data_IF_944135126967
#
_entry.id   IF_944135126967
#
_cell.length_a   1.000
_cell.length_b   1.000
_cell.length_c   1.000
_cell.angle_alpha   90.00
_cell.angle_beta   90.00
_cell.angle_gamma   90.00
#
_symmetry.space_group_name_H-M   'P 1'
#
loop_
_entity.id
_entity.type
_entity.pdbx_description
1 polymer ?
#
# COMPACT_ATOMS: atom_id res chain seq x y z
N UNK A 1 8.52 -19.80 8.50
CA UNK A 1 8.78 -18.37 9.18
C UNK A 1 8.41 -18.28 10.32
N UNK A 2 8.80 -18.23 11.33
CA UNK A 2 9.13 -17.90 12.65
C UNK A 2 7.33 -16.78 12.85
N UNK A 3 6.40 -17.33 13.33
CA UNK A 3 5.24 -16.27 13.47
C UNK A 3 5.37 -14.78 13.65
N UNK A 4 6.19 -14.61 14.92
CA UNK A 4 6.51 -13.60 15.80
C UNK A 4 7.39 -12.99 14.62
N UNK A 5 8.37 -12.88 13.93
CA UNK A 5 9.11 -12.58 12.79
C UNK A 5 7.96 -11.95 11.96
N UNK A 6 7.32 -12.93 11.43
CA UNK A 6 6.39 -12.41 10.33
C UNK A 6 5.59 -11.34 10.81
N UNK A 7 5.03 -11.51 12.13
CA UNK A 7 4.33 -10.55 12.76
C UNK A 7 4.81 -9.12 12.64
N UNK A 8 5.96 -9.20 12.97
CA UNK A 8 6.92 -7.91 13.64
C UNK A 8 7.07 -7.27 11.86
N UNK A 9 7.67 -7.93 11.08
CA UNK A 9 8.21 -7.33 9.85
C UNK A 9 7.14 -6.61 9.15
N UNK A 10 5.98 -7.76 9.29
CA UNK A 10 4.34 -6.65 8.69
C UNK A 10 3.45 -5.35 9.20
N UNK A 11 4.11 -5.45 10.75
CA UNK A 11 3.89 -4.15 11.17
C UNK A 11 4.16 -3.44 10.98
N UNK A 12 6.22 -3.72 10.56
CA UNK A 12 7.05 -2.64 10.87
C UNK A 12 6.81 -2.33 9.22
N UNK A 13 6.36 -2.95 8.12
CA UNK A 13 6.15 -2.15 6.81
C UNK A 13 5.17 -1.49 6.41
N UNK A 14 4.10 -1.89 6.97
CA UNK A 14 3.25 -1.67 7.10
C UNK A 14 2.81 -0.16 7.97
N UNK A 15 3.80 0.25 8.73
CA UNK A 15 3.94 1.34 9.63
C UNK A 15 2.41 1.47 10.63
N UNK A 16 2.56 0.08 11.37
CA UNK A 16 0.91 -0.20 12.13
C UNK A 16 1.60 0.36 13.62
N UNK A 17 0.77 1.29 14.25
CA UNK A 17 1.31 1.88 15.67
C UNK A 17 0.52 1.09 16.31
N UNK A 18 2.08 1.01 17.57
CA UNK A 18 2.18 -0.22 18.70
C UNK A 18 0.47 -0.32 18.99
N UNK A 19 -0.12 0.44 19.30
CA UNK A 19 -1.40 0.55 20.28
C UNK A 19 -2.69 -0.52 19.60
N UNK A 20 -2.53 -0.99 18.09
CA UNK A 20 -3.46 -1.45 16.98
C UNK A 20 -2.94 -3.01 17.03
N UNK A 21 -1.47 -3.23 17.58
CA UNK A 21 -0.75 -4.70 17.40
C UNK A 21 -1.74 -5.43 18.01
N UNK A 22 -2.08 -4.98 19.62
CA UNK A 22 -3.11 -6.19 20.24
C UNK A 22 -4.42 -6.99 19.44
N UNK A 23 -4.71 -5.55 19.03
CA UNK A 23 -6.41 -5.92 18.30
C UNK A 23 -6.06 -7.08 17.11
N UNK A 24 -4.70 -6.18 16.33
CA UNK A 24 -4.41 -6.96 15.49
C UNK A 24 -3.94 -8.30 15.72
N UNK A 25 -3.14 -9.18 16.75
CA UNK A 25 -2.53 -10.31 17.44
C UNK A 25 -3.99 -10.66 17.92
N UNK A 26 -4.76 -10.39 18.23
CA UNK A 26 -5.90 -11.22 19.35
C UNK A 26 -7.00 -11.76 17.05
N UNK A 27 -7.26 -10.96 16.65
CA UNK A 27 -7.61 -11.35 15.32
C UNK A 27 -6.90 -12.73 14.28
N UNK A 28 -6.07 -11.94 14.08
CA UNK A 28 -4.96 -13.29 14.13
C UNK A 28 -4.98 -14.28 14.27
N UNK A 29 -5.09 -14.56 15.88
CA UNK A 29 -5.07 -15.87 16.72
C UNK A 29 -6.82 -16.50 16.17
N UNK A 30 -7.91 -15.52 15.86
CA UNK A 30 -8.97 -16.40 15.82
C UNK A 30 -9.00 -16.88 14.56
N UNK A 31 -8.43 -16.35 13.35
CA UNK A 31 -8.07 -17.15 11.73
C UNK A 31 -7.18 -18.19 12.27
N UNK A 32 -6.24 -18.24 13.01
CA UNK A 32 -5.42 -19.09 12.97
C UNK A 32 -6.27 -20.28 13.65
N UNK A 33 -6.90 -20.20 14.71
CA UNK A 33 -7.88 -20.89 14.99
C UNK A 33 -8.83 -21.68 13.87
N UNK A 34 -9.21 -21.51 13.20
CA UNK A 34 -10.16 -21.76 11.84
C UNK A 34 -9.49 -22.50 11.13
N UNK A 35 -8.01 -22.98 11.13
CA UNK A 35 -7.15 -23.50 10.33
C UNK A 35 -6.93 -25.25 10.98
N UNK A 36 -7.97 -25.50 11.57
CA UNK A 36 -8.03 -26.44 12.56
C UNK A 36 -6.92 -28.11 12.13
N UNK A 37 -7.37 -27.82 10.28
CA UNK A 37 -7.10 -29.30 9.73
C UNK A 37 -6.05 -28.94 8.66
N UNK A 38 -5.34 -28.45 8.84
CA UNK A 38 -4.39 -27.94 7.81
C UNK A 38 -2.62 -27.51 8.69
N UNK A 39 -1.89 -27.70 7.59
CA UNK A 39 -0.59 -26.99 8.26
C UNK A 39 -0.67 -25.63 8.76
N UNK A 40 -0.96 -24.83 9.89
CA UNK A 40 -1.21 -23.49 9.92
C UNK A 40 -0.07 -22.44 9.63
N UNK A 41 0.88 -23.15 8.97
CA UNK A 41 1.82 -22.31 8.75
C UNK A 41 1.57 -22.02 6.97
N UNK A 42 1.07 -22.55 6.72
CA UNK A 42 0.70 -22.31 4.99
C UNK A 42 -0.34 -21.02 5.17
N UNK A 43 -1.36 -21.07 5.78
CA UNK A 43 -1.95 -19.63 5.64
C UNK A 43 -1.78 -18.58 6.32
N UNK A 44 -0.46 -18.47 7.39
CA UNK A 44 -0.59 -17.58 8.43
C UNK A 44 -0.31 -15.74 7.96
N UNK A 45 0.12 -15.96 6.42
CA UNK A 45 0.28 -14.61 5.63
C UNK A 45 -1.05 -14.51 5.43
N UNK A 46 -1.91 -15.28 5.49
CA UNK A 46 -3.52 -14.75 5.10
C UNK A 46 -4.70 -14.39 5.87
N UNK A 47 -4.16 -14.86 7.10
CA UNK A 47 -4.77 -15.16 8.30
C UNK A 47 -4.15 -13.87 9.16
N UNK A 48 -2.71 -13.17 8.77
CA UNK A 48 -2.61 -11.99 9.22
C UNK A 48 -3.17 -10.98 7.76
N UNK A 49 -3.10 -10.99 6.77
CA UNK A 49 -3.34 -9.94 5.83
C UNK A 49 -5.20 -9.56 6.26
N UNK A 50 -5.97 -10.97 6.50
CA UNK A 50 -7.57 -10.47 7.01
C UNK A 50 -7.62 -10.08 8.64
N UNK A 51 -6.77 -10.12 9.30
CA UNK A 51 -6.60 -9.88 10.94
C UNK A 51 -6.43 -7.78 10.69
N UNK A 52 -5.12 -7.47 9.44
CA UNK A 52 -5.48 -6.32 9.08
C UNK A 52 -5.60 -5.55 8.84
N UNK A 53 -6.97 -6.05 7.78
CA UNK A 53 -7.84 -4.96 6.66
C UNK A 53 -8.54 -4.41 7.37
N UNK A 54 -8.75 -2.81 7.68
CA UNK A 54 -9.75 -2.23 8.16
C UNK A 54 -11.31 -2.03 7.60
N UNK A 55 -12.23 -2.79 8.17
CA UNK A 55 -13.63 -2.81 8.45
C UNK A 55 -14.19 -1.92 7.52
N UNK A 56 -13.41 -0.61 7.88
CA UNK A 56 -13.85 0.94 7.04
C UNK A 56 -13.39 0.49 5.82
N UNK A 57 -12.43 -0.15 4.91
CA UNK A 57 -12.21 -0.25 3.46
C UNK A 57 -13.49 -1.00 3.12
N UNK A 58 -15.00 -0.96 2.61
CA UNK A 58 -15.66 -0.94 1.91
C UNK A 58 -15.53 -1.40 0.92
N UNK A 59 -14.63 -1.90 -0.13
CA UNK A 59 -14.58 -2.08 -1.70
C UNK A 59 -16.01 -1.97 -1.87
N UNK A 60 -16.69 -0.74 -1.43
CA UNK A 60 -18.40 -0.35 -1.84
C UNK A 60 -18.20 0.24 -3.32
N UNK A 61 -18.44 -0.11 -4.46
CA UNK A 61 -18.51 0.39 -5.60
C UNK A 61 -19.26 1.73 -5.75
N UNK A 62 -20.35 1.73 -4.45
CA UNK A 62 -21.26 3.09 -3.88
C UNK A 62 -20.00 4.35 -4.03
N UNK A 63 -18.96 3.90 -3.27
CA UNK A 63 -17.89 5.51 -3.55
C UNK A 63 -17.50 6.03 -4.75
N UNK A 64 -17.35 4.78 -6.19
CA UNK A 64 -17.41 5.23 -7.43
C UNK A 64 -18.66 5.62 -8.51
N UNK A 65 -19.07 5.10 -7.35
CA UNK A 65 -20.99 5.24 -8.50
C UNK A 65 -21.29 6.99 -7.98
N UNK A 66 -21.24 7.24 -9.19
CA UNK A 66 -21.47 9.07 -9.34
C UNK A 66 -23.61 9.19 -9.57
N UNK A 67 -24.11 7.76 -9.30
CA UNK A 67 -25.50 7.90 -9.27
C UNK A 67 -25.79 6.51 -8.21
N UNK A 68 -27.56 6.85 -8.06
CA UNK A 68 -27.67 6.17 -6.80
C UNK A 68 -28.65 5.33 -6.75
N UNK A 69 -28.08 4.21 -7.01
CA UNK A 69 -28.73 2.83 -7.91
C UNK A 69 -28.26 1.43 -6.36
N UNK A 70 -29.37 1.33 -5.40
CA UNK A 70 -29.47 0.31 -4.25
C UNK A 70 -29.21 -0.68 -4.28
N UNK A 71 -29.48 -0.85 -5.21
CA UNK A 71 -30.07 -2.40 -5.46
C UNK A 71 -29.09 -3.62 -5.62
N UNK A 72 -28.20 -4.10 -4.80
CA UNK A 72 -27.05 -4.85 -4.80
C UNK A 72 -27.54 -5.91 -4.24
N UNK A 73 -28.82 -6.84 -5.03
CA UNK A 73 -29.17 -8.22 -4.61
C UNK A 73 -28.66 -9.09 -4.02
N UNK A 74 -27.00 -8.83 -3.51
CA UNK A 74 -26.21 -10.45 -2.92
C UNK A 74 -25.22 -9.49 -1.38
N UNK A 75 -25.47 -9.93 -0.44
CA UNK A 75 -24.69 -9.75 0.76
C UNK A 75 -22.76 -9.20 0.36
N UNK A 76 -22.19 -8.80 0.45
CA UNK A 76 -20.96 -8.88 0.39
C UNK A 76 -20.50 -9.89 1.46
N UNK A 77 -19.06 -10.66 1.41
CA UNK A 77 -18.60 -11.91 2.13
C UNK A 77 -17.96 -10.72 3.24
N UNK A 78 -18.00 -11.38 4.58
CA UNK A 78 -17.57 -11.01 5.71
C UNK A 78 -16.05 -11.24 5.37
N UNK A 79 -15.12 -10.83 6.22
CA UNK A 79 -14.07 -11.27 6.57
C UNK A 79 -13.60 -12.79 6.46
N UNK A 80 -14.28 -13.27 7.54
CA UNK A 80 -14.13 -14.55 7.88
C UNK A 80 -14.53 -15.46 6.52
N UNK A 81 -15.86 -15.20 5.75
CA UNK A 81 -16.16 -15.34 4.34
C UNK A 81 -14.85 -15.34 3.67
N UNK A 82 -13.95 -14.20 3.36
CA UNK A 82 -13.29 -13.91 2.82
C UNK A 82 -12.27 -14.73 2.95
N UNK A 83 -11.65 -15.26 3.74
CA UNK A 83 -10.46 -16.27 4.52
C UNK A 83 -11.10 -17.16 4.09
N UNK A 84 -12.20 -17.84 4.57
CA UNK A 84 -12.33 -19.22 3.94
C UNK A 84 -12.66 -19.64 2.54
N UNK A 85 -13.00 -18.41 1.68
CA UNK A 85 -12.90 -18.61 0.04
C UNK A 85 -11.97 -18.90 -0.31
N UNK A 86 -10.98 -18.05 -0.18
CA UNK A 86 -9.24 -17.61 -0.93
C UNK A 86 -8.78 -19.72 -0.06
N UNK A 87 -8.79 -19.79 1.14
CA UNK A 87 -8.73 -21.48 1.60
C UNK A 87 -9.10 -22.31 0.17
N UNK A 88 -10.49 -22.30 0.39
CA UNK A 88 -10.96 -23.36 -0.72
C UNK A 88 -10.25 -23.09 -1.97
N UNK A 89 -10.25 -22.05 -2.41
CA UNK A 89 -10.00 -21.87 -3.69
C UNK A 89 -8.21 -22.31 -3.89
N UNK A 90 -7.47 -22.27 -2.89
CA UNK A 90 -6.11 -21.99 -3.03
C UNK A 90 -5.83 -23.80 -3.02
N UNK A 91 -6.69 -24.70 -2.28
CA UNK A 91 -7.03 -26.02 -1.96
C UNK A 91 -7.30 -26.74 -3.31
N UNK A 92 -8.28 -25.85 -3.73
CA UNK A 92 -9.17 -26.60 -5.35
C UNK A 92 -8.23 -25.98 -6.35
N UNK A 93 -6.85 -25.58 -6.37
CA UNK A 93 -5.92 -25.05 -7.58
C UNK A 93 -6.76 -24.13 -8.13
N UNK A 94 -7.40 -23.08 -7.81
CA UNK A 94 -8.62 -22.53 -8.76
C UNK A 94 -8.18 -21.38 -8.67
N UNK A 95 -6.77 -20.90 -8.03
CA UNK A 95 -6.25 -19.41 -7.86
C UNK A 95 -4.56 -19.62 -9.48
N UNK A 96 -5.07 -18.12 -9.72
CA UNK A 96 -4.12 -18.48 -10.57
C UNK A 96 -2.63 -17.53 -10.01
N UNK A 97 -2.85 -17.46 -8.67
CA UNK A 97 -1.51 -17.12 -7.96
C UNK A 97 -1.28 -18.19 -6.39
N UNK A 98 -0.35 -18.90 -6.50
CA UNK A 98 0.11 -19.22 -5.32
C UNK A 98 0.26 -18.34 -3.92
N UNK A 99 -1.44 -18.51 -3.40
CA UNK A 99 -1.39 -17.21 -2.15
C UNK A 99 -0.46 -17.75 -1.35
N UNK A 100 -0.36 -18.95 -0.76
CA UNK A 100 0.83 -18.92 0.42
C UNK A 100 2.22 -18.63 0.44
N UNK A 101 2.69 -17.98 -1.15
CA UNK A 101 4.15 -17.25 -1.02
C UNK A 101 3.66 -16.16 -1.02
N UNK A 102 2.94 -15.36 -1.24
CA UNK A 102 2.52 -14.01 -0.94
C UNK A 102 2.67 -13.70 0.63
N UNK A 103 3.40 -12.58 0.97
CA UNK A 103 3.68 -11.48 2.25
C UNK A 103 2.23 -11.30 2.58
N UNK A 104 2.44 -11.13 4.05
CA UNK A 104 0.49 -10.73 3.99
C UNK A 104 0.48 -9.09 3.72
N UNK A 105 1.23 -8.09 3.23
CA UNK A 105 0.97 -6.58 2.66
C UNK A 105 1.08 -7.43 1.33
N UNK A 106 1.00 -7.77 0.78
CA UNK A 106 0.71 -8.51 -0.88
C UNK A 106 -0.39 -8.76 -0.83
N UNK A 107 -1.14 -9.80 0.54
CA UNK A 107 -2.08 -10.36 0.79
C UNK A 107 -3.32 -9.33 1.25
N UNK A 108 -3.00 -8.03 1.33
CA UNK A 108 -3.63 -6.91 2.21
C UNK A 108 -4.46 -6.64 0.49
N UNK A 109 -3.81 -6.62 -1.03
CA UNK A 109 -4.42 -6.37 -1.91
C UNK A 109 -4.78 -7.15 -2.95
N UNK A 110 -5.17 -8.31 -2.06
CA UNK A 110 -6.04 -9.94 -2.46
C UNK A 110 -7.46 -9.49 -1.80
N UNK A 111 -7.31 -9.78 -0.50
CA UNK A 111 -7.97 -9.83 0.35
C UNK A 111 -9.13 -8.53 0.87
N UNK A 112 -8.84 -7.30 0.27
CA UNK A 112 -9.66 -5.96 0.06
C UNK A 112 -10.84 -6.00 -0.46
N UNK A 113 -10.70 -7.50 -1.35
CA UNK A 113 -12.12 -7.96 -1.90
C UNK A 113 -13.44 -8.07 -1.13
N UNK A 114 -14.56 -6.96 -1.42
CA UNK A 114 -15.73 -7.39 -0.58
C UNK A 114 -17.03 -7.58 -1.31
N UNK A 115 -17.12 -8.40 -2.11
CA UNK A 115 -17.65 -9.26 -2.98
C UNK A 115 -18.75 -9.79 -2.86
N UNK A 116 -20.08 -10.12 -3.50
CA UNK A 116 -20.91 -11.63 -3.16
C UNK A 116 -20.17 -12.91 -3.81
N UNK A 117 -20.41 -14.08 -2.96
CA UNK A 117 -19.31 -14.97 -3.70
C UNK A 117 -19.94 -15.44 -5.03
N UNK A 118 -21.04 -15.28 -5.47
CA UNK A 118 -21.54 -15.35 -7.08
C UNK A 118 -20.76 -14.94 -7.49
N UNK A 119 -20.41 -12.97 -7.12
CA UNK A 119 -19.08 -12.41 -8.16
C UNK A 119 -18.19 -12.70 -8.19
N UNK A 120 -17.56 -12.98 -7.48
CA UNK A 120 -16.02 -13.73 -7.04
C UNK A 120 -16.09 -15.15 -7.97
N UNK A 121 -16.57 -16.07 -8.04
CA UNK A 121 -16.63 -16.94 -8.58
C UNK A 121 -17.08 -17.42 -10.13
N UNK A 122 -17.65 -15.95 -10.24
CA UNK A 122 -18.10 -15.21 -11.64
C UNK A 122 -16.71 -15.14 -12.30
N UNK A 123 -16.24 -14.19 -11.35
CA UNK A 123 -14.65 -13.15 -12.14
C UNK A 123 -13.72 -14.62 -12.23
N UNK A 124 -13.70 -15.43 -11.61
CA UNK A 124 -12.66 -16.78 -11.93
C UNK A 124 -13.36 -17.49 -12.96
N UNK A 125 -14.40 -17.88 -13.47
CA UNK A 125 -14.68 -18.43 -14.51
C UNK A 125 -15.02 -18.13 -15.61
N UNK A 126 -15.45 -16.42 -15.43
CA UNK A 126 -15.34 -16.09 -16.86
C UNK A 126 -14.52 -15.30 -18.04
N UNK A 127 -13.42 -14.55 -16.73
CA UNK A 127 -12.29 -13.75 -17.26
C UNK A 127 -11.24 -14.85 -17.52
N UNK A 128 -11.06 -15.12 -18.62
CA UNK A 128 -9.98 -16.36 -19.09
C UNK A 128 -8.84 -15.49 -19.47
N UNK A 129 -8.23 -14.64 -18.44
CA UNK A 129 -6.60 -13.80 -18.55
C UNK A 129 -5.62 -15.20 -18.44
N UNK A 130 -4.50 -15.21 -18.45
CA UNK A 130 -3.49 -15.94 -17.70
C UNK A 130 -3.11 -14.58 -16.60
N UNK A 131 -2.43 -14.65 -15.48
CA UNK A 131 -1.39 -14.10 -14.87
C UNK A 131 -0.63 -13.25 -14.91
N UNK A 132 0.02 -13.54 -16.06
CA UNK A 132 1.18 -12.08 -16.61
C UNK A 132 0.04 -11.19 -17.82
N UNK A 133 -1.15 -11.93 -18.34
CA UNK A 133 -2.14 -11.25 -19.16
C UNK A 133 -2.95 -10.42 -18.46
N UNK A 134 -2.77 -10.47 -17.50
CA UNK A 134 -4.13 -9.78 -16.69
C UNK A 134 -4.45 -8.36 -17.06
N UNK A 135 -3.42 -7.28 -17.18
CA UNK A 135 -3.58 -6.34 -17.61
C UNK A 135 -4.70 -6.23 -18.77
N UNK A 136 -5.00 -7.21 -19.59
CA UNK A 136 -5.73 -6.84 -20.57
C UNK A 136 -6.89 -6.78 -19.84
N UNK A 137 -7.32 -7.59 -18.64
CA UNK A 137 -8.56 -7.12 -18.28
C UNK A 137 -9.18 -5.83 -18.54
N UNK A 138 -8.36 -4.91 -18.20
CA UNK A 138 -8.93 -3.58 -18.36
C UNK A 138 -9.15 -3.35 -19.60
N UNK A 139 -8.87 -3.67 -20.80
CA UNK A 139 -9.25 -3.17 -22.11
C UNK A 139 -10.69 -4.13 -22.35
N UNK A 140 -10.98 -5.12 -21.59
CA UNK A 140 -11.69 -6.02 -22.13
C UNK A 140 -13.47 -5.11 -22.15
N UNK A 141 -13.10 -3.91 -21.00
CA UNK A 141 -14.43 -2.90 -21.35
C UNK A 141 -14.71 -1.99 -22.13
N UNK A 142 -15.68 -2.43 -23.09
CA UNK A 142 -15.63 -0.93 -24.01
C UNK A 142 -15.96 0.03 -23.39
N UNK A 143 -14.80 0.99 -23.92
CA UNK A 143 -15.24 2.49 -23.54
C UNK A 143 -16.03 3.20 -23.92
N UNK A 144 -16.98 3.66 -22.96
CA UNK A 144 -18.66 4.21 -23.37
C UNK A 144 -18.29 6.31 -23.32
N UNK A 145 -17.60 6.79 -24.51
CA UNK A 145 -17.96 7.99 -24.18
C UNK A 145 -19.32 8.93 -23.82
N UNK A 146 -20.22 8.16 -24.58
CA UNK A 146 -21.60 8.68 -24.60
C UNK A 146 -21.87 8.87 -22.67
N UNK A 147 -21.77 7.77 -21.36
CA UNK A 147 -21.61 7.86 -20.92
C UNK A 147 -20.79 9.12 -19.95
N UNK A 148 -19.58 9.16 -20.16
CA UNK A 148 -18.50 10.44 -20.45
C UNK A 148 -19.11 11.51 -19.92
N UNK A 149 -19.63 12.07 -21.51
CA UNK A 149 -20.36 12.91 -21.96
C UNK A 149 -22.23 13.36 -21.06
N UNK A 150 -22.84 12.21 -20.86
CA UNK A 150 -24.18 12.51 -20.16
C UNK A 150 -23.83 11.94 -18.71
N UNK A 151 -23.02 11.43 -18.22
CA UNK A 151 -22.92 11.13 -16.69
C UNK A 151 -24.03 9.98 -16.40
N UNK A 152 -24.52 9.33 -17.71
CA UNK A 152 -25.86 8.43 -17.03
C UNK A 152 -24.92 7.01 -16.61
N UNK A 153 -25.27 6.34 -15.53
CA UNK A 153 -24.76 5.02 -15.73
C UNK A 153 -25.64 4.08 -16.03
N UNK A 154 -25.24 2.92 -16.80
CA UNK A 154 -26.26 1.75 -17.51
C UNK A 154 -26.48 0.67 -16.87
N UNK A 155 -25.55 0.64 -15.42
CA UNK A 155 -26.02 -0.30 -14.62
C UNK A 155 -26.94 -0.74 -13.99
N UNK A 156 -27.63 -1.97 -13.49
CA UNK A 156 -28.72 -2.19 -12.34
C UNK A 156 -28.11 -2.29 -11.14
N UNK A 157 -27.27 -3.46 -11.38
CA UNK A 157 -26.80 -4.00 -9.81
C UNK A 157 -25.44 -3.85 -9.72
N UNK A 158 -24.58 -3.51 -10.77
CA UNK A 158 -23.33 -2.64 -11.36
C UNK A 158 -22.15 -4.22 -11.02
N UNK A 159 -22.71 -5.29 -11.77
CA UNK A 159 -22.08 -6.61 -11.57
C UNK A 159 -21.09 -6.64 -12.52
N UNK A 160 -20.17 -7.13 -12.54
CA UNK A 160 -18.93 -7.87 -13.73
C UNK A 160 -19.58 -7.76 -14.95
N UNK A 161 -20.78 -9.10 -14.93
CA UNK A 161 -21.41 -8.78 -16.05
C UNK A 161 -21.25 -7.92 -17.02
N UNK A 162 -22.90 -7.18 -16.45
CA UNK A 162 -23.43 -5.62 -16.57
C UNK A 162 -21.69 -4.74 -16.47
N UNK A 163 -21.13 -5.18 -16.58
CA UNK A 163 -20.08 -4.16 -16.84
C UNK A 163 -19.22 -4.45 -18.13
N UNK A 164 -19.19 -5.64 -18.24
CA UNK A 164 -18.66 -6.42 -19.10
C UNK A 164 -18.91 -6.51 -20.84
N UNK A 165 -20.98 -6.33 -20.25
CA UNK A 165 -22.03 -6.30 -21.26
C UNK A 165 -21.97 -5.08 -21.91
N UNK A 166 -22.37 -3.99 -20.95
CA UNK A 166 -22.78 -2.41 -21.22
C UNK A 166 -21.51 -1.77 -21.19
N UNK A 167 -20.47 -1.75 -21.14
CA UNK A 167 -18.93 -1.31 -21.35
C UNK A 167 -19.24 -0.38 -20.14
N UNK A 168 -17.84 1.09 -20.02
CA UNK A 168 -18.06 1.91 -19.26
C UNK A 168 -16.89 2.80 -19.49
N UNK A 169 -16.47 3.65 -18.12
CA UNK A 169 -15.19 4.74 -18.43
C UNK A 169 -14.34 3.91 -17.66
N UNK A 170 -13.36 4.68 -17.95
CA UNK A 170 -12.04 4.24 -17.37
C UNK A 170 -11.95 3.87 -15.32
N UNK A 171 -13.00 4.41 -14.71
CA UNK A 171 -13.24 3.95 -13.39
C UNK A 171 -13.96 2.44 -13.34
N UNK A 172 -14.98 1.99 -14.79
CA UNK A 172 -15.07 0.40 -14.76
C UNK A 172 -14.29 0.01 -14.69
N UNK A 173 -13.30 0.49 -16.20
CA UNK A 173 -12.34 -0.81 -16.46
C UNK A 173 -11.38 -0.90 -15.44
N UNK A 174 -11.20 0.29 -14.82
CA UNK A 174 -10.16 -0.28 -13.27
C UNK A 174 -10.86 -1.17 -12.14
N UNK A 175 -12.25 -0.69 -12.01
CA UNK A 175 -12.62 -1.57 -10.73
C UNK A 175 -13.11 -2.79 -11.36
N UNK A 176 -13.38 -3.46 -12.41
CA UNK A 176 -13.14 -4.55 -12.73
C UNK A 176 -11.76 -5.26 -13.09
N UNK A 177 -10.76 -4.40 -13.80
CA UNK A 177 -9.61 -5.21 -13.80
C UNK A 177 -8.81 -5.52 -12.41
N UNK A 178 -9.23 -4.71 -11.39
CA UNK A 178 -8.35 -4.93 -9.82
C UNK A 178 -9.15 -5.96 -9.70
N UNK A 179 -10.81 -6.45 -9.36
CA UNK A 179 -11.49 -6.75 -8.41
C UNK A 179 -11.88 -8.05 -8.82
N UNK A 180 -11.75 -8.77 -10.47
CA UNK A 180 -11.50 -9.70 -10.85
C UNK A 180 -9.96 -10.31 -11.20
N UNK A 181 -9.00 -9.52 -10.77
CA UNK A 181 -7.65 -9.98 -10.14
C UNK A 181 -6.94 -10.60 -9.06
N UNK A 182 -8.11 -9.82 -7.86
CA UNK A 182 -8.29 -10.48 -6.69
C UNK A 182 -9.43 -11.80 -6.74
N UNK A 183 -10.15 -11.64 -7.01
CA UNK A 183 -10.79 -13.17 -7.04
C UNK A 183 -9.49 -14.16 -7.61
N UNK A 184 -9.34 -13.89 -8.48
CA UNK A 184 -7.82 -14.93 -8.55
C UNK A 184 -6.78 -15.02 -8.04
N UNK A 185 -6.86 -13.82 -6.96
CA UNK A 185 -5.57 -14.41 -5.90
C UNK A 185 -4.36 -13.25 -6.50
N UNK A 186 -4.57 -12.37 -7.39
CA UNK A 186 -3.59 -11.37 -7.87
C UNK A 186 -3.53 -10.46 -7.15
N UNK A 187 -2.62 -10.25 -6.65
CA UNK A 187 -2.71 -8.84 -5.77
C UNK A 187 -3.09 -7.64 -6.51
N UNK A 188 -3.85 -6.58 -6.69
CA UNK A 188 -4.06 -5.76 -6.92
C UNK A 188 -4.80 -4.57 -6.33
N UNK A 189 -4.14 -2.91 -7.14
CA UNK A 189 -4.72 -1.77 -6.50
C UNK A 189 -5.50 -1.03 -7.40
N UNK A 190 -6.42 -0.65 -6.97
CA UNK A 190 -7.51 0.51 -8.16
C UNK A 190 -6.52 2.17 -7.78
N UNK A 191 -5.99 2.55 -8.41
CA UNK A 191 -5.37 3.86 -8.77
C UNK A 191 -6.17 4.84 -9.20
N UNK A 192 -6.22 6.27 -8.70
CA UNK A 192 -6.97 7.44 -9.36
C UNK A 192 -6.09 8.58 -9.47
N UNK A 193 -5.87 9.48 -10.56
CA UNK A 193 -4.93 10.53 -10.38
C UNK A 193 -5.65 11.52 -11.64
N UNK A 194 -4.21 12.12 -12.02
CA UNK A 194 -4.57 13.17 -13.03
C UNK A 194 -3.74 12.76 -13.98
N UNK A 195 -4.15 12.13 -15.21
CA UNK A 195 -3.04 11.99 -16.29
C UNK A 195 -3.08 13.21 -17.25
N UNK A 196 -2.16 13.07 -18.64
CA UNK A 196 -1.70 14.14 -19.61
C UNK A 196 -3.34 14.59 -20.22
N UNK A 197 -4.51 13.88 -19.78
CA UNK A 197 -5.85 14.16 -20.60
C UNK A 197 -6.60 14.61 -19.61
N UNK A 198 -6.78 14.34 -18.58
CA UNK A 198 -7.70 14.79 -17.56
C UNK A 198 -7.69 13.77 -16.58
N UNK A 199 -8.62 13.85 -15.46
CA UNK A 199 -8.57 12.77 -14.31
C UNK A 199 -8.81 11.46 -14.76
N UNK A 200 -8.36 10.42 -14.60
CA UNK A 200 -8.41 9.09 -14.58
C UNK A 200 -8.01 7.70 -13.59
N UNK A 201 -9.05 6.75 -14.25
CA UNK A 201 -8.17 5.71 -12.93
C UNK A 201 -7.90 4.45 -13.73
N UNK A 202 -6.89 3.84 -13.03
CA UNK A 202 -6.37 2.80 -13.69
C UNK A 202 -6.02 1.68 -12.73
N UNK A 203 -5.01 0.46 -12.89
CA UNK A 203 -4.94 -0.70 -12.36
C UNK A 203 -3.54 -0.83 -11.67
N UNK A 204 -2.84 -0.63 -11.03
CA UNK A 204 -1.47 -1.81 -10.75
C UNK A 204 -1.60 -3.02 -10.33
N UNK A 205 -0.91 -4.21 -10.56
CA UNK A 205 -0.98 -5.52 -10.76
C UNK A 205 0.03 -5.71 -9.94
N UNK A 206 0.35 -7.10 -9.35
CA UNK A 206 1.42 -7.89 -8.85
C UNK A 206 1.64 -9.04 -10.27
N UNK A 207 2.83 -9.05 -11.12
CA UNK A 207 3.13 -9.40 -11.90
C UNK A 207 3.58 -10.92 -11.45
N UNK A 208 3.72 -11.13 -12.75
CA UNK A 208 4.42 -13.39 -12.17
C UNK A 208 5.80 -12.96 -11.68
N UNK A 209 6.75 -12.10 -12.14
CA UNK A 209 8.30 -11.43 -11.47
C UNK A 209 8.20 -10.97 -10.61
N UNK A 210 7.14 -10.90 -9.94
CA UNK A 210 7.28 -9.75 -8.17
C UNK A 210 7.45 -8.84 -8.56
N UNK A 211 7.25 -7.57 -9.53
CA UNK A 211 6.88 -6.84 -9.60
C UNK A 211 5.57 -5.94 -10.19
N UNK A 212 5.32 -4.70 -9.39
CA UNK A 212 4.06 -4.06 -9.69
C UNK A 212 4.00 -3.64 -10.73
N UNK A 213 3.40 -3.17 -11.31
CA UNK A 213 2.92 -2.59 -12.89
C UNK A 213 1.61 -2.36 -13.32
N UNK A 214 1.64 -0.88 -13.85
CA UNK A 214 0.55 -0.30 -14.35
C UNK A 214 0.01 -0.60 -15.55
N UNK A 215 -1.70 -0.59 -15.53
CA UNK A 215 -2.17 -0.92 -16.68
C UNK A 215 -3.04 -0.09 -17.16
N UNK A 216 -3.46 0.52 -17.97
CA UNK A 216 -4.91 1.22 -18.20
C UNK A 216 -4.31 2.92 -17.92
N UNK A 217 -3.17 3.27 -17.40
CA UNK A 217 -2.60 4.76 -17.56
C UNK A 217 -2.40 5.36 -18.52
N UNK A 218 -2.53 6.56 -18.31
CA UNK A 218 -1.48 6.96 -19.43
C UNK A 218 -0.70 8.19 -19.13
N UNK A 219 1.00 7.63 -19.66
CA UNK A 219 2.12 8.15 -18.57
C UNK A 219 2.08 9.62 -17.88
N UNK A 220 3.23 10.25 -17.30
CA UNK A 220 2.84 11.10 -16.06
C UNK A 220 1.80 11.17 -15.01
N UNK A 221 1.71 10.17 -14.55
CA UNK A 221 0.58 10.02 -13.47
C UNK A 221 0.70 10.64 -12.06
N UNK A 222 -0.08 11.17 -11.24
CA UNK A 222 0.19 11.63 -9.98
C UNK A 222 -0.66 10.11 -9.46
N UNK A 223 -0.85 9.26 -9.63
CA UNK A 223 -1.23 8.15 -8.97
C UNK A 223 -1.70 8.19 -7.59
N UNK A 224 -2.70 7.66 -7.14
CA UNK A 224 -3.21 7.78 -5.46
C UNK A 224 -3.95 6.24 -5.77
N UNK A 225 -3.81 5.17 -4.45
CA UNK A 225 -4.66 4.22 -4.26
C UNK A 225 -4.98 4.46 -2.87
N UNK A 226 -5.61 4.21 -2.05
CA UNK A 226 -6.37 3.73 -0.89
C UNK A 226 -5.53 2.20 -0.44
N UNK A 227 -4.93 2.73 0.85
CA UNK A 227 -4.47 1.24 1.16
C UNK A 227 -5.33 0.29 2.28
N UNK A 228 -4.76 -0.72 2.10
CA UNK A 228 -5.98 -1.74 2.73
C UNK A 228 -6.07 -1.51 4.01
N UNK A 229 -5.16 -1.60 4.98
CA UNK A 229 -4.64 -1.68 6.08
C UNK A 229 -5.52 -0.29 6.50
N UNK A 230 -5.38 0.82 6.73
CA UNK A 230 -5.32 1.82 6.99
C UNK A 230 -6.18 2.86 6.54
N UNK A 231 -6.73 2.59 4.89
CA UNK A 231 -7.11 3.61 3.94
C UNK A 231 -6.65 4.92 3.75
N UNK A 232 -5.28 5.02 4.12
CA UNK A 232 -4.71 6.51 4.04
C UNK A 232 -4.69 6.44 2.22
N UNK A 233 -4.49 7.58 1.53
CA UNK A 233 -3.93 7.68 0.79
C UNK A 233 -2.82 7.66 0.19
N UNK A 234 -2.24 6.49 -0.70
CA UNK A 234 -0.80 6.50 -0.67
C UNK A 234 -0.25 6.96 -2.33
N UNK A 235 0.84 7.49 -2.81
CA UNK A 235 1.23 7.34 -3.67
C UNK A 235 1.51 5.95 -4.79
N UNK A 236 1.02 5.89 -6.04
CA UNK A 236 1.22 4.53 -6.18
C UNK A 236 2.91 3.80 -6.46
N UNK A 237 3.81 4.96 -6.35
CA UNK A 237 5.20 4.78 -6.60
C UNK A 237 5.46 3.97 -5.21
N UNK A 238 4.70 3.77 -4.01
CA UNK A 238 5.10 2.92 -3.12
C UNK A 238 4.75 1.52 -2.92
N UNK A 239 3.93 1.41 -4.21
CA UNK A 239 3.73 -0.19 -4.28
C UNK A 239 4.80 -0.61 -5.74
N UNK A 240 5.07 0.54 -6.70
CA UNK A 240 5.79 0.13 -8.28
C UNK A 240 7.45 0.13 -7.49
N UNK A 241 7.94 0.71 -6.29
CA UNK A 241 9.05 0.54 -5.78
C UNK A 241 9.54 0.01 -4.59
N UNK A 242 8.30 0.26 -3.56
CA UNK A 242 8.49 -0.19 -2.60
C UNK A 242 8.23 -1.53 -2.11
N UNK A 243 7.20 -2.29 -2.60
CA UNK A 243 6.92 -3.50 -2.23
C UNK A 243 7.95 -4.40 -3.46
N UNK A 244 9.04 -3.85 -4.29
CA UNK A 244 8.97 -5.09 -5.54
C UNK A 244 10.50 -5.46 -4.74
N UNK A 245 10.15 -7.04 -4.55
CA UNK A 245 11.32 -7.81 -4.28
C UNK A 245 12.48 -7.52 -5.08
N UNK A 246 12.22 -7.66 -6.35
CA UNK A 246 13.03 -7.28 -7.45
C UNK A 246 14.30 -6.30 -7.17
N UNK A 247 13.37 -5.08 -6.78
CA UNK A 247 14.22 -3.80 -6.69
C UNK A 247 15.17 -3.72 -5.14
N UNK A 248 14.42 -4.36 -4.05
CA UNK A 248 15.09 -4.55 -3.20
C UNK A 248 15.91 -4.71 -2.87
N UNK A 249 15.63 -6.36 -3.45
CA UNK A 249 16.17 -7.92 -4.03
C UNK A 249 16.17 -8.87 -1.86
N UNK A 250 17.36 -9.50 -1.62
CA UNK A 250 17.39 -10.39 -1.07
C UNK A 250 17.60 -9.69 0.32
N UNK A 251 17.92 -8.32 0.69
CA UNK A 251 18.05 -8.05 1.57
C UNK A 251 16.71 -7.03 1.81
N UNK A 252 15.69 -7.08 1.37
CA UNK A 252 14.43 -6.84 2.03
C UNK A 252 13.82 -6.93 3.24
N UNK A 253 14.40 -8.25 3.56
CA UNK A 253 14.30 -9.32 5.04
C UNK A 253 14.87 -8.29 5.84
N UNK A 254 16.34 -8.50 5.71
CA UNK A 254 17.18 -8.04 6.60
C UNK A 254 16.29 -6.66 6.83
N UNK A 255 16.30 -5.60 6.27
CA UNK A 255 15.74 -4.20 6.38
C UNK A 255 14.19 -4.10 7.25
N UNK A 256 13.42 -4.60 6.64
CA UNK A 256 12.49 -5.42 7.40
C UNK A 256 12.72 -5.86 8.74
N UNK A 257 13.74 -6.39 9.79
CA UNK A 257 14.41 -6.96 10.75
C UNK A 257 14.63 -5.84 11.34
N UNK A 258 15.46 -5.04 10.90
CA UNK A 258 15.93 -3.53 11.26
C UNK A 258 14.38 -2.53 11.58
N UNK A 259 13.72 -2.31 10.63
CA UNK A 259 12.73 -1.99 10.91
C UNK A 259 11.46 -2.32 12.33
N UNK A 260 11.63 -3.59 12.73
CA UNK A 260 10.97 -4.30 13.55
C UNK A 260 11.53 -4.12 14.66
N UNK A 261 13.29 -3.82 14.72
CA UNK A 261 14.02 -3.80 15.93
C UNK A 261 13.61 -1.74 16.57
N UNK A 262 13.75 -0.95 15.26
CA UNK A 262 13.60 -0.04 15.60
C UNK A 262 12.24 0.36 16.55
N UNK A 263 11.04 0.00 15.89
CA UNK A 263 9.88 -0.26 16.66
C UNK A 263 9.67 -0.42 18.23
N UNK A 264 10.54 -1.55 18.24
CA UNK A 264 10.35 -2.52 19.35
C UNK A 264 11.61 -1.04 20.54
N UNK A 265 12.21 -0.54 19.70
CA UNK A 265 13.08 0.16 20.70
C UNK A 265 11.93 1.58 20.85
N UNK A 266 11.74 2.28 19.74
CA UNK A 266 10.60 3.39 19.98
C UNK A 266 9.37 3.43 20.94
N UNK A 267 8.90 1.73 21.51
CA UNK A 267 8.05 1.20 22.74
C UNK A 267 8.50 0.78 23.69
N UNK A 268 9.78 0.92 23.79
CA UNK A 268 11.07 0.85 24.90
C UNK A 268 11.23 2.28 24.92
N UNK A 269 11.00 3.40 24.90
CA UNK A 269 11.52 4.59 24.63
C UNK A 269 12.97 4.81 24.70
N UNK A 270 13.59 4.46 23.94
CA UNK A 270 15.03 4.49 23.35
C UNK A 270 15.64 4.49 21.93
N UNK A 271 15.04 6.24 21.72
CA UNK A 271 15.32 6.68 20.30
C UNK A 271 16.53 6.39 20.05
N UNK A 272 17.85 6.54 20.28
CA UNK A 272 19.02 6.67 20.06
C UNK A 272 19.25 4.71 19.60
N UNK A 273 18.73 3.91 20.16
CA UNK A 273 18.89 2.59 19.36
C UNK A 273 18.38 2.16 18.50
N UNK A 274 17.03 2.77 18.58
CA UNK A 274 15.64 2.88 16.93
C UNK A 274 16.33 3.54 15.62
N UNK A 275 17.32 4.78 15.97
CA UNK A 275 17.78 5.64 14.85
C UNK A 275 19.10 4.56 14.38
N UNK A 276 19.69 4.19 15.18
CA UNK A 276 21.04 3.21 14.90
C UNK A 276 20.01 1.83 13.74
N UNK A 277 18.61 1.62 14.29
CA UNK A 277 18.04 0.32 13.55
C UNK A 277 17.70 0.82 11.93
N UNK A 278 17.25 2.33 12.18
CA UNK A 278 16.69 2.54 11.35
C UNK A 278 17.94 3.18 9.94
N UNK A 279 18.67 3.50 10.67
CA UNK A 279 19.99 3.90 10.10
C UNK A 279 20.32 2.48 9.04
N UNK A 280 21.25 1.12 9.80
CA UNK A 280 20.73 0.01 9.25
C UNK A 280 19.88 -0.51 8.08
N UNK A 281 18.46 0.04 8.03
CA UNK A 281 17.40 0.07 7.86
C UNK A 281 18.08 0.89 6.01
N UNK A 282 17.94 1.95 6.44
CA UNK A 282 18.50 2.66 4.81
C UNK A 282 19.94 1.96 4.11
N UNK A 283 20.61 1.49 5.03
CA UNK A 283 21.80 0.98 4.12
C UNK A 283 21.67 -0.38 3.53
N UNK A 284 20.69 -1.01 4.22
CA UNK A 284 20.25 -2.66 3.73
C UNK A 284 19.12 -2.59 2.18
N UNK A 285 18.47 -1.56 2.62
CA UNK A 285 17.54 -0.90 1.39
C UNK A 285 17.51 0.46 0.85
N UNK A 286 18.92 1.06 0.23
CA UNK A 286 18.64 1.82 -0.25
C UNK A 286 17.73 2.92 -1.10
N UNK A 287 17.11 1.70 -1.72
CA UNK A 287 16.16 2.10 -2.63
C UNK A 287 14.75 2.05 -2.36
N UNK A 288 14.46 1.36 -1.27
CA UNK A 288 12.94 1.43 -0.64
C UNK A 288 13.33 3.08 0.67
N UNK A 289 11.89 3.73 0.32
CA UNK A 289 11.43 5.41 0.71
C UNK A 289 11.05 4.85 2.24
N UNK A 290 11.03 3.70 2.76
CA UNK A 290 10.51 3.38 4.09
C UNK A 290 11.17 3.47 5.29
N UNK A 291 12.48 2.98 5.68
CA UNK A 291 13.55 3.46 6.22
C UNK A 291 14.07 4.63 6.41
N UNK A 292 13.64 5.47 5.13
CA UNK A 292 14.22 6.55 4.84
C UNK A 292 12.75 8.21 6.11
N UNK A 293 11.81 7.62 5.57
CA UNK A 293 10.76 8.07 5.92
C UNK A 293 10.51 8.03 7.26
N UNK A 294 10.83 6.85 7.62
CA UNK A 294 10.83 6.66 9.68
C UNK A 294 12.09 7.23 10.16
N UNK A 295 13.22 7.73 9.44
CA UNK A 295 14.62 7.95 10.00
C UNK A 295 13.84 9.00 10.30
N UNK A 296 13.52 10.13 9.12
CA UNK A 296 13.00 11.46 8.94
C UNK A 296 11.95 11.76 10.43
N UNK A 297 11.51 10.65 10.23
CA UNK A 297 10.33 11.15 11.09
C UNK A 297 10.85 11.13 13.11
N UNK A 298 11.87 10.23 13.03
CA UNK A 298 12.40 10.07 14.62
C UNK A 298 13.48 11.09 14.66
N UNK A 299 14.45 11.56 13.83
CA UNK A 299 14.69 12.85 13.25
C UNK A 299 14.05 14.49 14.16
N UNK A 300 13.05 14.55 13.40
CA UNK A 300 12.13 15.71 13.40
C UNK A 300 11.61 15.72 14.88
N UNK A 301 11.34 14.50 15.79
CA UNK A 301 11.12 14.91 16.88
C UNK A 301 11.88 15.51 17.85
N UNK A 302 11.18 16.50 18.62
CA UNK A 302 11.16 17.40 20.06
C UNK A 302 12.59 17.17 20.42
N UNK A 303 12.60 15.77 20.98
CA UNK A 303 13.34 15.45 21.46
C UNK A 303 14.39 14.24 21.16
N UNK A 304 14.48 14.46 20.00
CA UNK A 304 15.74 13.90 19.48
C UNK A 304 17.02 14.49 19.47
N UNK A 305 16.94 15.77 19.47
CA UNK A 305 18.00 17.02 19.49
C UNK A 305 18.73 16.91 18.30
N UNK A 306 18.32 16.66 17.31
CA UNK A 306 18.91 16.35 16.03
C UNK A 306 19.63 18.13 15.46
N UNK A 307 20.62 18.18 15.13
CA UNK A 307 21.65 19.09 15.23
C UNK A 307 21.71 19.39 13.27
N UNK A 308 21.43 20.38 12.97
CA UNK A 308 21.32 20.99 11.45
C UNK A 308 22.27 20.29 10.59
N UNK A 309 23.27 20.07 11.29
CA UNK A 309 24.59 19.59 10.68
C UNK A 309 23.94 18.17 10.37
N UNK A 310 23.40 17.32 11.13
CA UNK A 310 23.00 16.34 10.47
C UNK A 310 21.94 16.42 9.58
N UNK A 311 21.14 17.15 9.85
CA UNK A 311 20.06 17.29 8.57
C UNK A 311 20.52 17.71 7.28
N UNK A 312 21.61 18.70 7.16
CA UNK A 312 22.42 18.96 5.97
C UNK A 312 23.39 17.53 5.33
N UNK A 313 23.72 16.98 6.04
CA UNK A 313 24.54 15.57 6.04
C UNK A 313 23.22 14.62 5.20
N UNK A 314 22.18 14.62 5.88
CA UNK A 314 21.01 13.65 5.26
C UNK A 314 20.68 14.06 4.14
N UNK A 315 20.12 15.18 4.06
CA UNK A 315 19.74 15.82 2.67
C UNK A 315 20.82 15.93 1.46
N UNK A 316 21.73 16.12 1.56
CA UNK A 316 22.98 16.22 0.52
C UNK A 316 23.10 14.48 0.91
N UNK A 317 23.39 13.54 1.16
CA UNK A 317 23.23 12.16 1.32
C UNK A 317 21.82 11.63 0.47
N UNK A 318 20.71 12.45 1.05
CA UNK A 318 19.58 11.94 -0.53
C UNK A 318 19.92 12.53 -1.86
N UNK A 319 19.85 13.72 -1.90
CA UNK A 319 20.01 14.44 -3.47
C UNK A 319 21.30 13.86 -4.30
N UNK A 320 22.64 13.12 -3.37
CA UNK A 320 23.59 12.70 -4.16
C UNK A 320 23.51 10.81 -4.51
N UNK A 321 22.84 10.70 -3.55
CA UNK A 321 22.20 9.34 -3.82
C UNK A 321 21.44 8.47 -5.06
N UNK A 322 20.02 9.73 -4.72
CA UNK A 322 19.00 9.61 -5.05
C UNK A 322 18.82 11.06 -6.24
N UNK A 323 19.27 11.38 -7.18
CA UNK A 323 19.62 12.46 -8.36
C UNK A 323 18.99 12.11 -9.19
N UNK A 324 18.21 11.04 -9.85
CA UNK A 324 17.53 10.91 -10.51
C UNK A 324 16.11 9.94 -10.07
N UNK A 325 15.48 10.27 -8.75
CA UNK A 325 14.82 9.95 -8.44
C UNK A 325 13.83 11.45 -7.69
N UNK A 326 12.56 11.65 -8.62
CA UNK A 326 11.87 12.69 -8.21
C UNK A 326 11.27 12.54 -6.31
N UNK A 327 11.03 11.16 -6.51
CA UNK A 327 10.26 10.76 -5.25
C UNK A 327 11.41 11.44 -4.14
N UNK A 328 12.37 10.87 -3.78
CA UNK A 328 13.61 11.26 -2.95
C UNK A 328 13.80 12.40 -2.88
N UNK A 329 14.01 13.31 -4.42
CA UNK A 329 14.12 14.72 -4.46
C UNK A 329 13.40 15.64 -3.44
N UNK A 330 12.15 14.88 -3.61
CA UNK A 330 10.16 16.04 -3.03
C UNK A 330 11.02 15.78 -1.62
N UNK A 331 10.99 14.39 -1.26
CA UNK A 331 11.50 14.37 0.37
C UNK A 331 12.59 14.75 1.10
N UNK A 332 13.61 14.89 0.26
CA UNK A 332 14.76 15.71 0.83
C UNK A 332 14.06 17.43 0.71
N UNK A 333 13.70 18.08 -0.37
CA UNK A 333 13.37 19.42 -0.38
C UNK A 333 12.10 19.57 0.98
N UNK A 334 11.32 18.39 1.38
CA UNK A 334 10.12 18.75 2.26
C UNK A 334 11.31 18.88 4.16
N UNK A 335 12.17 17.99 4.06
CA UNK A 335 13.53 17.80 5.02
C UNK A 335 13.69 19.91 5.11
N UNK A 336 14.51 19.93 3.92
CA UNK A 336 14.81 21.06 4.08
C UNK A 336 13.88 22.40 4.37
N UNK A 337 12.47 22.52 3.46
CA UNK A 337 11.50 23.44 4.26
C UNK A 337 11.10 23.03 5.65
N UNK A 338 10.81 21.95 6.33
CA UNK A 338 10.73 21.73 7.61
C UNK A 338 11.41 21.36 8.72
N UNK A 339 12.19 21.28 8.55
CA UNK A 339 13.77 21.47 9.14
C UNK A 339 15.06 22.03 9.34
N UNK A 340 15.20 21.95 8.14
CA UNK A 340 16.68 23.63 7.69
C UNK A 340 16.39 24.64 8.09
N UNK A 341 15.45 25.05 7.36
CA UNK A 341 15.09 26.91 7.14
C UNK A 341 14.78 27.23 8.44
N UNK A 342 14.46 26.63 9.21
CA UNK A 342 13.40 27.42 10.33
C UNK A 342 14.55 26.94 11.21
N UNK A 343 15.46 26.09 11.44
CA UNK A 343 16.78 26.40 12.04
C UNK A 343 17.78 27.11 12.01
N UNK A 344 18.02 27.38 10.80
CA UNK A 344 18.78 28.45 9.88
C UNK A 344 18.64 29.94 10.09
N UNK A 345 17.42 30.23 9.98
CA UNK A 345 16.70 31.29 10.03
C UNK A 345 16.79 31.88 11.74
N UNK A 346 16.50 30.99 12.95
CA UNK A 346 16.42 30.85 14.30
C UNK A 346 18.29 31.27 14.66
N UNK A 347 18.97 30.40 13.96
CA UNK A 347 20.27 30.94 14.48
C UNK A 347 20.83 32.50 13.64
N UNK A 348 20.71 33.36 12.53
CA UNK A 348 20.58 34.45 11.58
C UNK A 348 20.03 35.24 12.79
N UNK A 349 18.54 35.08 13.31
CA UNK A 349 18.10 35.97 14.38
C UNK A 349 18.94 35.89 15.17
N UNK A 350 19.14 35.19 16.12
CA UNK A 350 20.04 34.88 17.38
C UNK A 350 21.14 35.79 17.04
N UNK A 351 22.05 35.49 16.45
CA UNK A 351 23.48 36.53 15.90
C UNK A 351 22.97 37.99 15.99
N UNK A 352 22.05 38.43 15.40
CA UNK A 352 21.66 39.81 15.09
C UNK A 352 20.95 40.22 16.69
N UNK A 353 20.82 39.74 17.09
CA UNK A 353 19.90 40.13 18.88
C UNK A 353 21.31 40.40 19.43
N UNK A 354 22.48 39.55 19.33
CA UNK A 354 23.98 38.93 20.10
C UNK A 354 24.75 40.49 19.61
N UNK A 355 24.75 40.69 18.36
CA UNK A 355 25.11 42.28 17.90
C UNK A 355 24.57 43.33 18.15
N UNK A 356 23.73 43.54 18.53
CA UNK A 356 22.83 44.83 19.35
C UNK A 356 22.78 45.02 20.36
N UNK A 357 23.38 43.96 21.60
CA UNK A 357 23.59 44.71 22.78
C UNK A 357 24.86 45.19 23.34
N UNK A 358 24.75 46.30 23.37
CA UNK A 358 25.64 47.40 23.14
C UNK A 358 26.47 47.28 24.70
N UNK A 359 28.64 47.07 24.57
CA UNK A 359 29.19 47.00 25.29
C UNK A 359 28.91 48.49 26.06
N UNK A 360 28.23 48.72 27.06
CA UNK A 360 28.45 49.83 28.35
C UNK A 360 29.62 50.35 28.82
N UNK A 361 29.94 51.00 29.21
CA UNK A 361 31.38 51.47 29.45
C UNK A 361 31.53 51.04 30.82
#
# INVERSE_FOLDING_TARGET
SDPLRLFLRTMAREQTPGEEWGGILRKWAEFWMKTSAMPRSRYSSLALACAMLNPRIASSPSKLRASSSTNISTTPLTLEQVFEYFMEMDEARELLTDISKLSPSELLFVVDVRLPRSEMDWARKKVRLTRKGWGGAYSMIRYRMDRAALGKDPYTNYTFQEILDEGGICMDQAYFAVNTAKCNGIPSAYVTGDGNRGPHAWVNLLTTDETWQSYGGYGYNTGHFSHPHNCKSKHESTLLQGMDKKVNGARLDTSLDYLSLADLFEEMQKPDCARVMLEAATQATPGSPLGWERLIALMGRPESGTKLEEWDELVAMIKRKFRSRPDYLAMAARVEDEYIFPMRDASTNLSLIHISEPTRP
#
